data_IF_416121414593
#
_entry.id   IF_416121414593
#
_cell.length_a   1.000
_cell.length_b   1.000
_cell.length_c   1.000
_cell.angle_alpha   90.00
_cell.angle_beta   90.00
_cell.angle_gamma   90.00
#
_symmetry.space_group_name_H-M   'P 1'
#
loop_
_entity.id
_entity.type
_entity.pdbx_description
1 polymer ?
#
# COMPACT_ATOMS: atom_id res chain seq x y z
N UNK A 1 54.95 -4.18 -3.09
CA UNK A 1 54.19 -4.56 -4.21
C UNK A 1 53.16 -4.44 -2.46
N UNK A 2 51.89 -3.86 -2.99
CA UNK A 2 50.41 -4.22 -2.56
C UNK A 2 49.87 -5.46 -2.49
N UNK A 3 49.06 -6.01 -1.87
CA UNK A 3 48.04 -5.44 -0.83
C UNK A 3 47.09 -6.63 0.33
N UNK A 4 47.02 -6.31 1.32
CA UNK A 4 46.15 -7.28 2.14
C UNK A 4 44.54 -7.68 2.19
N UNK A 5 44.58 -8.32 2.58
CA UNK A 5 42.93 -9.08 2.10
C UNK A 5 42.07 -7.72 2.77
N UNK A 6 40.66 -7.69 1.81
CA UNK A 6 39.60 -6.66 2.03
C UNK A 6 38.49 -8.12 2.94
N UNK A 7 37.62 -7.22 3.92
CA UNK A 7 36.09 -8.29 4.45
C UNK A 7 35.22 -8.69 3.55
N UNK A 8 34.80 -9.43 4.04
CA UNK A 8 33.19 -9.56 3.21
C UNK A 8 32.46 -9.07 4.31
N UNK A 9 32.03 -8.04 3.23
CA UNK A 9 30.49 -7.02 3.55
C UNK A 9 29.35 -7.87 3.01
N UNK A 10 28.73 -8.69 3.82
CA UNK A 10 27.52 -9.25 3.50
C UNK A 10 26.73 -7.47 4.19
N UNK A 11 26.57 -7.26 3.00
CA UNK A 11 25.32 -5.88 3.09
C UNK A 11 23.96 -6.81 2.54
N UNK A 12 23.26 -6.95 3.65
CA UNK A 12 22.14 -7.74 3.15
C UNK A 12 21.16 -6.70 2.10
N UNK A 13 21.04 -7.10 0.45
CA UNK A 13 20.59 -6.90 0.17
C UNK A 13 18.99 -7.08 0.62
N UNK A 14 18.04 -6.30 1.46
CA UNK A 14 16.81 -6.51 1.00
C UNK A 14 15.88 -6.05 -0.20
N UNK A 15 16.02 -7.05 -0.92
CA UNK A 15 15.28 -6.75 -2.60
C UNK A 15 14.15 -6.16 -1.56
N UNK A 16 13.91 -5.17 -2.50
CA UNK A 16 12.86 -4.42 -3.09
C UNK A 16 12.14 -5.09 -3.92
N UNK A 17 11.03 -5.94 -3.81
CA UNK A 17 10.14 -6.59 -4.47
C UNK A 17 9.41 -5.73 -5.03
N UNK A 18 9.97 -4.44 -6.17
CA UNK A 18 9.42 -3.77 -6.96
C UNK A 18 8.27 -4.51 -7.66
N UNK A 19 6.92 -4.47 -7.19
CA UNK A 19 5.38 -5.44 -8.58
C UNK A 19 6.09 -4.43 -9.95
N UNK A 20 5.70 -5.81 -10.57
CA UNK A 20 5.97 -5.41 -11.90
C UNK A 20 4.61 -4.93 -12.43
N UNK A 21 4.91 -3.56 -12.64
CA UNK A 21 4.45 -2.94 -13.54
C UNK A 21 2.94 -3.13 -13.94
N UNK A 22 1.64 -3.14 -13.84
CA UNK A 22 0.42 -3.82 -14.58
C UNK A 22 0.91 -3.50 -16.31
N UNK A 23 0.28 -4.15 -16.59
CA UNK A 23 0.02 -4.50 -18.52
C UNK A 23 -0.60 -3.31 -18.75
N UNK A 24 -0.48 -2.54 -19.95
CA UNK A 24 -1.05 -1.32 -20.77
C UNK A 24 -2.23 -1.44 -20.59
N UNK A 25 -2.97 -2.95 -21.20
CA UNK A 25 -4.58 -2.42 -20.98
C UNK A 25 -5.51 -2.52 -20.04
N UNK A 26 -4.65 -2.35 -18.74
CA UNK A 26 -5.06 -2.41 -17.36
C UNK A 26 -4.75 -1.09 -16.86
N UNK A 27 -4.55 0.05 -17.22
CA UNK A 27 -3.77 1.13 -16.86
C UNK A 27 -5.02 2.08 -16.66
N UNK A 28 -6.42 1.94 -17.02
CA UNK A 28 -7.79 2.46 -17.07
C UNK A 28 -8.18 2.16 -15.97
N UNK A 29 -8.14 0.72 -14.62
CA UNK A 29 -8.50 0.56 -13.94
C UNK A 29 -7.78 1.88 -12.29
N UNK A 30 -8.92 2.36 -11.80
CA UNK A 30 -8.33 2.75 -10.54
C UNK A 30 -7.22 2.28 -9.55
N UNK A 31 -6.16 2.38 -9.40
CA UNK A 31 -5.29 1.79 -8.75
C UNK A 31 -5.49 1.33 -7.35
N UNK A 32 -6.08 0.88 -6.94
CA UNK A 32 -6.26 0.98 -5.61
C UNK A 32 -5.38 0.18 -4.78
N UNK A 33 -4.97 0.84 -4.02
CA UNK A 33 -3.71 0.32 -2.69
C UNK A 33 -3.98 -1.39 -2.76
N UNK A 34 -3.07 -2.05 -2.82
CA UNK A 34 -2.98 -3.51 -2.12
C UNK A 34 -3.36 -3.53 -0.59
N UNK A 35 -4.02 -4.61 0.03
CA UNK A 35 -4.00 -5.20 0.98
C UNK A 35 -2.37 -5.20 1.93
N UNK A 36 -1.72 -5.87 1.67
CA UNK A 36 -0.50 -5.73 1.56
C UNK A 36 0.33 -4.59 1.34
N UNK A 37 0.31 -3.66 1.26
CA UNK A 37 0.82 -2.19 0.73
C UNK A 37 0.13 -1.19 2.00
N UNK A 38 -1.25 -2.29 2.92
CA UNK A 38 -2.00 -1.32 3.94
C UNK A 38 -1.58 -1.35 5.39
N UNK A 39 -0.76 -0.75 6.14
CA UNK A 39 -0.71 -0.61 7.82
C UNK A 39 -1.57 -0.29 8.41
N UNK A 40 -1.33 -0.57 9.60
CA UNK A 40 -2.22 -0.14 10.58
C UNK A 40 -1.35 1.29 10.70
N UNK A 41 -2.39 2.43 11.27
CA UNK A 41 -1.26 3.58 11.30
C UNK A 41 -1.29 4.51 10.44
N UNK A 42 -1.30 3.47 8.92
CA UNK A 42 -0.95 4.67 7.70
C UNK A 42 -2.31 5.58 7.62
N UNK A 43 -1.96 6.59 7.18
CA UNK A 43 -2.69 7.70 6.34
C UNK A 43 -3.54 7.33 5.28
N UNK A 44 -4.77 6.85 4.80
CA UNK A 44 -5.38 6.91 3.77
C UNK A 44 -6.58 7.31 3.55
N UNK A 45 -7.13 7.25 2.03
CA UNK A 45 -8.22 8.13 1.83
C UNK A 45 -9.35 6.89 1.95
N UNK A 46 -10.65 7.10 2.04
CA UNK A 46 -11.36 6.01 2.19
C UNK A 46 -12.63 6.58 1.28
N UNK A 47 -13.31 6.13 0.73
CA UNK A 47 -14.60 6.11 -0.18
C UNK A 47 -15.36 5.15 0.80
N UNK A 48 -16.85 5.96 1.23
CA UNK A 48 -17.74 4.92 1.79
C UNK A 48 -18.77 4.73 0.72
N UNK A 49 -18.91 5.74 -0.10
CA UNK A 49 -20.28 4.99 -1.34
C UNK A 49 -19.67 5.79 -2.89
N UNK A 50 -20.13 5.79 -3.82
CA UNK A 50 -19.40 6.15 -4.59
C UNK A 50 -19.65 7.63 -4.78
N UNK A 51 -21.26 8.28 -4.46
CA UNK A 51 -21.44 9.41 -3.98
C UNK A 51 -20.99 10.26 -2.97
N UNK A 52 -20.13 9.39 -2.15
CA UNK A 52 -19.67 10.20 -0.46
C UNK A 52 -18.59 10.82 -0.90
N UNK A 53 -18.31 12.10 -0.31
CA UNK A 53 -16.91 12.70 -0.28
C UNK A 53 -15.90 11.87 0.46
N UNK A 54 -14.85 11.27 0.20
CA UNK A 54 -13.59 10.81 0.73
C UNK A 54 -13.57 10.79 2.11
N UNK A 55 -13.21 10.51 3.06
CA UNK A 55 -12.42 10.56 4.22
C UNK A 55 -10.94 10.28 4.09
N UNK A 56 -10.31 10.89 4.98
CA UNK A 56 -8.92 10.37 5.05
C UNK A 56 -9.06 10.29 6.77
N UNK A 57 -7.85 9.46 7.36
CA UNK A 57 -7.94 8.86 8.42
C UNK A 57 -7.28 7.37 8.50
N UNK A 58 -6.22 7.28 9.61
CA UNK A 58 -5.39 6.68 10.17
C UNK A 58 -6.12 4.75 9.87
N UNK A 59 -5.55 4.25 9.39
CA UNK A 59 -6.03 2.59 9.56
C UNK A 59 -5.65 2.18 11.02
N UNK A 60 -6.86 1.52 10.82
CA UNK A 60 -7.16 0.91 12.39
C UNK A 60 -7.43 -0.99 11.78
N UNK A 61 -7.72 -0.77 11.15
CA UNK A 61 -7.75 -2.76 10.54
C UNK A 61 -7.81 -2.85 9.23
N UNK A 62 -7.39 -3.56 7.95
CA UNK A 62 -7.52 -4.30 6.91
C UNK A 62 -8.47 -5.30 7.53
N UNK A 63 -9.88 -5.01 6.01
CA UNK A 63 -11.17 -5.74 5.91
C UNK A 63 -11.23 -7.01 5.13
N UNK A 64 -10.83 -6.52 4.11
CA UNK A 64 -11.23 -7.03 2.63
C UNK A 64 -9.92 -6.90 2.11
N UNK A 65 -9.89 -8.09 0.98
CA UNK A 65 -8.46 -8.29 0.20
C UNK A 65 -9.14 -7.49 -1.33
N UNK A 66 -8.29 -6.74 -1.76
CA UNK A 66 -8.32 -5.99 -3.33
C UNK A 66 -8.48 -6.91 -4.40
N UNK A 67 -9.73 -7.72 -4.41
CA UNK A 67 -9.66 -7.29 -6.19
C UNK A 67 -11.38 -8.09 -6.66
N UNK A 68 -11.76 -7.15 -7.50
CA UNK A 68 -11.65 -5.97 -8.21
C UNK A 68 -11.88 -4.92 -7.75
N UNK A 69 -12.39 -4.94 -6.51
CA UNK A 69 -13.29 -3.58 -6.01
C UNK A 69 -12.61 -2.55 -5.13
N UNK A 70 -11.14 -2.62 -4.41
CA UNK A 70 -10.50 -2.22 -3.93
C UNK A 70 -10.46 -2.56 -2.67
N UNK A 71 -9.35 -2.39 -1.47
CA UNK A 71 -8.58 -2.71 0.04
C UNK A 71 -10.25 -2.13 0.39
N UNK A 72 -11.08 -3.38 1.40
CA UNK A 72 -11.68 -2.32 2.56
C UNK A 72 -10.79 -2.25 3.87
N UNK A 73 -10.67 -1.08 4.41
CA UNK A 73 -10.56 -0.87 5.94
C UNK A 73 -11.27 -0.59 6.84
N UNK A 74 -10.99 -0.33 8.29
CA UNK A 74 -11.80 0.14 9.14
C UNK A 74 -10.63 1.10 9.67
N UNK A 75 -10.70 2.83 9.45
CA UNK A 75 -10.10 3.41 9.98
C UNK A 75 -10.00 3.51 11.53
N UNK A 76 -9.11 3.93 12.20
CA UNK A 76 -9.41 4.64 13.78
C UNK A 76 -10.51 4.86 14.80
N UNK A 77 -10.73 6.19 13.89
CA UNK A 77 -12.12 6.71 13.85
C UNK A 77 -13.51 5.72 14.10
N UNK A 78 -13.50 4.41 13.30
CA UNK A 78 -14.45 3.36 13.30
C UNK A 78 -15.15 3.12 11.92
N UNK A 79 -15.11 4.75 11.48
CA UNK A 79 -15.29 4.68 10.07
C UNK A 79 -14.67 3.14 8.62
N UNK A 80 -15.53 2.58 8.12
CA UNK A 80 -15.62 1.72 7.01
C UNK A 80 -15.45 2.52 5.46
N UNK A 81 -14.34 1.96 4.89
CA UNK A 81 -15.03 1.99 3.16
C UNK A 81 -13.69 1.64 2.42
N UNK A 82 -13.64 1.85 1.26
CA UNK A 82 -12.86 1.17 0.09
C UNK A 82 -11.35 2.49 -0.12
N UNK A 83 -10.46 2.16 0.18
CA UNK A 83 -9.03 2.59 0.12
C UNK A 83 -9.01 3.11 -1.21
N UNK A 84 -8.84 4.17 -1.49
CA UNK A 84 -8.87 4.95 -2.59
C UNK A 84 -7.20 5.32 -3.09
N UNK A 85 -6.41 6.17 -1.87
CA UNK A 85 -5.04 6.39 -1.96
C UNK A 85 -4.24 6.04 -0.56
N UNK A 86 -3.33 6.27 -0.72
CA UNK A 86 -2.38 6.04 0.74
C UNK A 86 -1.83 7.95 0.78
N UNK A 87 -1.89 8.39 1.59
CA UNK A 87 -1.88 10.13 1.49
C UNK A 87 -0.18 10.15 2.59
N UNK A 88 -0.32 9.05 3.39
CA UNK A 88 0.74 9.27 4.65
C UNK A 88 1.32 7.66 5.09
N UNK A 89 2.55 7.08 4.88
CA UNK A 89 3.55 6.45 5.35
C UNK A 89 3.85 6.04 7.01
#
# INVERSE_FOLDING_TARGET
MLAQRAPADKKSATTSFVDPPPPPDMADRPNYPAPHELEKGMTVEIEQSEDAEPIVGEVGAVLEEADPEGTVVKLKSGVRGRVRSVTHR
#
